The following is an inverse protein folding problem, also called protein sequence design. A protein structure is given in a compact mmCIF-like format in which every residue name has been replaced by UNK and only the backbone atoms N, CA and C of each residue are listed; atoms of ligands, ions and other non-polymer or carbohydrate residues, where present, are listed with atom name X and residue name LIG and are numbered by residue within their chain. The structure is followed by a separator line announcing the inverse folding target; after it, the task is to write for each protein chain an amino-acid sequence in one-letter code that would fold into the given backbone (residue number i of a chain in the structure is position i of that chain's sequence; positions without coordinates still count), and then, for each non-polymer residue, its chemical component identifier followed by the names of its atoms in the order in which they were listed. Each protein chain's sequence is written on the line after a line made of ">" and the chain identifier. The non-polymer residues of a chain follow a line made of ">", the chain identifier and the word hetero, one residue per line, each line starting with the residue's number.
data_IF_619385570281
#
_entry.id   IF_619385570281
#
_cell.length_a   1.000
_cell.length_b   1.000
_cell.length_c   1.000
_cell.angle_alpha   90.00
_cell.angle_beta   90.00
_cell.angle_gamma   90.00
#
_symmetry.space_group_name_H-M   'P 1'
#
loop_
_entity.id
_entity.type
_entity.pdbx_description
1 polymer ?
#
# COMPACT_ATOMS: atom_id res chain seq x y z
N UNK A 1 37.00 -7.37 31.02
CA UNK A 1 37.00 -7.99 30.34
C UNK A 1 35.87 -8.20 29.28
N UNK A 2 35.62 -7.95 28.26
CA UNK A 2 34.55 -7.96 27.35
C UNK A 2 33.96 -9.26 26.69
N UNK A 3 33.01 -9.97 27.30
CA UNK A 3 32.58 -11.44 27.16
C UNK A 3 32.63 -11.65 25.92
N UNK A 4 32.34 -13.13 24.87
CA UNK A 4 32.59 -12.79 23.34
C UNK A 4 30.56 -12.30 23.49
N UNK A 5 30.18 -12.71 24.23
CA UNK A 5 28.67 -12.71 24.07
C UNK A 5 28.34 -10.96 23.68
N UNK A 6 28.90 -10.26 24.62
CA UNK A 6 28.53 -8.97 24.85
C UNK A 6 29.09 -8.12 24.15
N UNK A 7 30.68 -8.62 22.63
CA UNK A 7 30.85 -8.05 22.07
C UNK A 7 30.13 -7.94 20.58
N UNK A 8 29.15 -8.94 20.40
CA UNK A 8 28.34 -9.47 19.35
C UNK A 8 26.98 -8.68 19.92
N UNK A 9 26.08 -8.64 20.92
CA UNK A 9 25.42 -8.03 21.51
C UNK A 9 25.71 -6.22 21.21
N UNK A 10 26.69 -5.89 21.57
CA UNK A 10 26.77 -4.36 20.95
C UNK A 10 27.08 -4.28 19.20
N UNK A 11 27.59 -5.28 18.38
CA UNK A 11 28.01 -5.03 17.24
C UNK A 11 26.46 -5.05 16.77
N UNK A 12 25.29 -6.43 17.13
CA UNK A 12 24.00 -6.38 16.64
C UNK A 12 23.69 -5.12 16.84
N UNK A 13 23.87 -4.83 18.09
CA UNK A 13 22.74 -3.09 18.50
C UNK A 13 22.95 -1.96 17.67
N UNK A 14 24.63 -1.98 17.02
CA UNK A 14 25.03 -0.88 16.09
C UNK A 14 24.48 -1.08 14.72
N UNK A 15 24.32 -2.46 14.63
CA UNK A 15 23.66 -3.12 13.20
C UNK A 15 22.11 -2.38 13.23
N UNK A 16 21.35 -2.84 14.12
CA UNK A 16 19.97 -2.24 14.39
C UNK A 16 19.99 -0.49 14.17
N UNK A 17 20.80 0.15 14.94
CA UNK A 17 20.82 1.80 14.84
C UNK A 17 21.26 2.01 13.67
N UNK A 18 22.04 1.42 12.80
CA UNK A 18 22.19 1.80 11.35
C UNK A 18 21.17 1.66 10.60
N UNK A 19 20.46 0.48 10.61
CA UNK A 19 19.09 0.17 9.93
C UNK A 19 18.29 0.43 10.45
N UNK A 20 17.80 1.44 11.69
CA UNK A 20 17.02 2.54 12.29
C UNK A 20 17.10 3.72 11.45
N UNK A 21 18.24 4.55 11.19
CA UNK A 21 18.69 5.53 11.05
C UNK A 21 18.13 5.61 9.10
N UNK A 22 19.02 4.28 8.73
CA UNK A 22 18.70 4.72 7.31
C UNK A 22 17.46 4.18 6.76
N UNK A 23 16.42 3.66 7.76
CA UNK A 23 14.89 3.31 7.69
C UNK A 23 13.84 4.14 8.10
N UNK A 24 14.83 5.13 8.86
CA UNK A 24 14.09 6.82 9.48
C UNK A 24 14.37 7.72 8.19
N UNK A 25 15.33 8.20 7.66
CA UNK A 25 15.76 9.05 6.45
C UNK A 25 14.81 8.20 5.61
N UNK A 26 14.62 7.42 4.46
CA UNK A 26 13.80 6.49 3.80
C UNK A 26 12.52 6.66 4.45
N UNK A 27 11.53 6.45 5.38
CA UNK A 27 10.54 7.01 5.67
C UNK A 27 10.30 8.18 5.62
N UNK A 28 10.73 9.07 5.68
CA UNK A 28 10.62 11.00 5.62
C UNK A 28 10.69 10.96 4.10
N UNK A 29 11.68 10.37 3.40
CA UNK A 29 11.20 10.21 2.13
C UNK A 29 9.86 9.71 1.25
N UNK A 30 9.45 8.73 2.14
CA UNK A 30 7.78 7.83 1.74
C UNK A 30 7.38 9.30 1.62
N UNK A 31 7.11 9.97 3.06
CA UNK A 31 6.21 11.15 3.56
C UNK A 31 6.24 12.21 2.23
N UNK A 32 7.68 12.60 1.59
CA UNK A 32 7.58 13.68 1.09
C UNK A 32 7.64 13.71 -0.07
N UNK A 33 7.96 12.22 -0.82
CA UNK A 33 7.86 11.60 -2.32
C UNK A 33 6.36 11.12 -2.62
N UNK A 34 6.44 10.39 -1.43
CA UNK A 34 5.42 8.98 -1.96
C UNK A 34 3.43 9.32 -1.59
N UNK A 35 3.31 10.36 -2.58
CA UNK A 35 1.82 11.21 -2.56
C UNK A 35 0.66 9.78 -3.06
N UNK A 36 0.08 10.02 -2.87
CA UNK A 36 -1.55 9.27 -3.29
C UNK A 36 -2.20 9.87 -4.37
N UNK A 37 -2.21 10.39 -5.26
CA UNK A 37 -3.07 11.02 -5.94
C UNK A 37 -3.85 10.39 -6.59
N UNK A 38 -4.98 10.14 -6.28
CA UNK A 38 -6.59 9.57 -6.50
C UNK A 38 -6.61 8.36 -7.31
N UNK A 39 -4.97 7.55 -7.21
CA UNK A 39 -5.53 6.31 -8.31
C UNK A 39 -5.27 4.84 -7.82
N UNK A 40 -5.98 5.01 -8.35
CA UNK A 40 -6.58 3.26 -7.34
C UNK A 40 -5.28 2.49 -7.53
N UNK A 41 -4.45 2.53 -8.50
CA UNK A 41 -3.49 1.62 -8.61
C UNK A 41 -2.01 1.62 -7.32
N UNK A 42 -2.66 2.66 -7.18
CA UNK A 42 -1.32 2.92 -6.06
C UNK A 42 -2.05 3.30 -4.32
N UNK A 43 -3.30 2.06 -4.15
CA UNK A 43 -3.77 1.71 -3.26
C UNK A 43 -3.27 1.24 -1.90
N UNK A 44 -2.17 0.17 -2.48
CA UNK A 44 -0.49 -0.34 -1.27
C UNK A 44 -0.45 0.61 -0.61
N UNK A 45 0.22 1.67 -1.44
CA UNK A 45 0.97 2.91 -0.56
C UNK A 45 0.46 3.20 0.82
N UNK A 46 -0.96 3.55 1.01
CA UNK A 46 -1.08 3.62 2.28
C UNK A 46 -0.47 2.45 3.68
N UNK A 47 -0.83 0.92 3.39
CA UNK A 47 -0.29 0.23 4.08
C UNK A 47 1.40 -0.44 4.08
N UNK A 48 1.63 0.53 2.87
CA UNK A 48 2.97 0.26 2.97
C UNK A 48 3.73 1.10 3.74
N UNK A 49 3.40 2.68 4.17
CA UNK A 49 3.97 3.51 4.59
C UNK A 49 3.69 2.98 6.04
N UNK A 50 2.24 2.64 6.41
CA UNK A 50 2.55 2.13 7.83
C UNK A 50 2.89 1.04 8.19
N UNK A 51 3.09 -0.33 7.38
CA UNK A 51 4.27 -0.89 7.39
C UNK A 51 5.80 -0.46 7.85
N UNK A 52 6.02 0.30 6.95
CA UNK A 52 7.48 1.19 7.38
C UNK A 52 7.66 1.88 8.44
N UNK A 53 6.49 2.35 8.55
CA UNK A 53 6.35 3.27 10.62
C UNK A 53 6.56 2.11 11.12
N UNK A 54 5.65 0.67 11.37
CA UNK A 54 6.06 -0.68 12.29
C UNK A 54 7.34 -0.87 12.23
N UNK A 55 7.99 -0.98 11.29
CA UNK A 55 9.32 -1.84 11.05
C UNK A 55 10.40 -0.36 11.73
N UNK A 56 10.04 1.06 11.49
CA UNK A 56 11.11 1.72 12.16
C UNK A 56 11.30 1.54 13.73
N UNK A 57 9.50 1.34 14.44
CA UNK A 57 9.75 0.90 15.94
C UNK A 57 9.89 0.01 16.27
N UNK A 58 9.62 -0.82 15.74
CA UNK A 58 10.30 -2.72 16.05
C UNK A 58 11.78 -2.45 16.14
N UNK A 59 12.31 -2.07 14.90
CA UNK A 59 14.12 -1.76 15.28
C UNK A 59 14.22 -1.52 16.10
N UNK A 60 14.01 0.07 16.03
CA UNK A 60 14.07 1.07 17.23
C UNK A 60 13.92 0.17 18.82
N UNK A 61 13.28 -0.25 19.30
CA UNK A 61 12.62 -1.24 20.41
C UNK A 61 13.60 -2.56 20.73
N UNK A 62 14.12 -2.78 19.16
CA UNK A 62 15.32 -3.90 19.23
C UNK A 62 16.50 -3.50 19.73
N UNK A 63 17.01 -2.42 19.07
CA UNK A 63 18.37 -1.59 19.53
C UNK A 63 17.83 -1.42 21.22
N UNK A 64 16.91 -0.91 21.40
CA UNK A 64 16.72 -0.20 22.98
C UNK A 64 16.91 -1.75 23.91
N UNK A 65 15.95 -2.83 23.45
CA UNK A 65 16.25 -4.19 24.00
C UNK A 65 17.87 -4.62 24.22
N UNK A 66 18.47 -4.86 23.45
CA UNK A 66 20.04 -4.75 23.20
C UNK A 66 21.16 -3.96 24.04
N UNK A 67 20.41 -2.84 23.84
CA UNK A 67 21.62 -2.20 24.53
C UNK A 67 20.86 -2.10 26.20
N UNK A 68 19.59 -2.38 26.45
CA UNK A 68 19.42 -2.84 28.25
C UNK A 68 20.29 -3.96 28.51
N UNK A 69 20.34 -5.17 27.44
CA UNK A 69 20.82 -6.31 27.59
C UNK A 69 22.09 -6.42 27.96
N UNK A 70 22.88 -5.24 27.18
CA UNK A 70 24.60 -5.00 27.55
C UNK A 70 24.71 -4.25 29.12
N UNK A 71 23.91 -3.19 29.28
CA UNK A 71 23.71 -2.53 30.11
C UNK A 71 23.51 -3.41 31.64
N UNK A 72 22.89 -4.04 31.72
CA UNK A 72 22.25 -5.22 32.54
C UNK A 72 23.37 -6.07 32.78
N UNK A 73 24.13 -6.75 31.69
CA UNK A 73 25.20 -7.97 32.05
C UNK A 73 26.68 -6.77 32.75
N UNK A 74 26.79 -5.85 32.14
CA UNK A 74 27.74 -4.89 32.99
C UNK A 74 27.25 -4.62 34.32
N UNK A 75 26.20 -3.75 34.47
CA UNK A 75 26.13 -3.33 36.09
C UNK A 75 25.29 -4.45 37.12
N UNK A 76 25.30 -5.87 36.19
CA UNK A 76 24.80 -7.13 37.26
C UNK A 76 26.20 -6.81 38.38
N UNK A 77 27.05 -7.43 38.15
CA UNK A 77 28.30 -8.04 38.60
C UNK A 77 28.49 -6.30 40.00
N UNK A 78 28.46 -5.39 39.40
CA UNK A 78 28.75 -3.71 40.36
C UNK A 78 27.58 -4.10 41.71
N UNK A 79 26.01 -3.95 40.75
CA UNK A 79 25.19 -3.88 41.76
C UNK A 79 24.90 -5.09 42.20
N UNK A 80 25.31 -6.01 42.25
CA UNK A 80 24.97 -7.14 43.10
C UNK A 80 25.96 -7.17 44.55
N UNK A 81 27.65 -6.20 44.59
CA UNK A 81 28.37 -5.69 45.43
C UNK A 81 28.13 -4.68 46.19
N UNK A 82 27.09 -3.65 45.36
CA UNK A 82 26.30 -2.25 45.80
C UNK A 82 25.18 -2.51 46.36
N UNK A 83 24.61 -3.94 46.72
CA UNK A 83 23.56 -4.12 47.32
C UNK A 83 22.23 -3.44 46.39
N UNK A 84 22.14 -2.99 45.56
CA UNK A 84 21.54 -2.16 44.38
C UNK A 84 20.46 -3.19 43.63
N UNK A 85 19.95 -4.31 44.13
CA UNK A 85 19.36 -5.84 43.73
C UNK A 85 18.25 -4.81 42.98
N UNK A 86 17.83 -4.20 43.08
CA UNK A 86 16.37 -3.57 42.90
C UNK A 86 16.26 -2.82 41.10
N UNK A 87 17.32 -1.86 41.33
CA UNK A 87 17.40 -1.19 40.13
C UNK A 87 18.12 -2.31 39.05
N UNK A 88 18.42 -2.59 39.14
CA UNK A 88 18.82 -4.29 37.79
C UNK A 88 18.19 -5.28 37.76
N UNK A 89 17.15 -4.89 38.56
CA UNK A 89 15.69 -6.38 38.21
C UNK A 89 14.75 -5.25 37.57
N UNK A 90 14.57 -4.17 37.66
CA UNK A 90 13.70 -2.90 37.13
C UNK A 90 14.55 -3.13 35.37
N UNK A 91 15.40 -2.70 35.22
CA UNK A 91 16.46 -2.83 34.00
C UNK A 91 16.11 -4.12 33.26
N UNK A 92 16.05 -5.40 33.99
CA UNK A 92 16.21 -6.44 33.28
C UNK A 92 14.86 -6.71 32.71
N UNK A 93 13.73 -6.32 33.67
CA UNK A 93 12.22 -6.17 33.26
C UNK A 93 11.79 -5.11 32.05
N UNK A 94 12.41 -4.18 31.95
CA UNK A 94 12.80 -3.48 30.86
C UNK A 94 13.13 -4.02 29.94
N UNK A 95 14.26 -4.22 29.81
CA UNK A 95 14.97 -5.18 28.48
C UNK A 95 14.17 -6.09 27.92
N UNK A 96 13.21 -6.86 28.42
CA UNK A 96 12.33 -7.92 28.38
C UNK A 96 10.93 -7.56 27.91
N UNK A 97 10.36 -6.65 28.33
CA UNK A 97 9.30 -5.95 28.07
C UNK A 97 9.67 -4.89 26.44
N UNK A 98 10.19 -4.10 26.23
CA UNK A 98 10.73 -3.61 25.36
C UNK A 98 11.09 -5.19 24.03
N UNK A 99 11.26 -5.67 24.47
CA UNK A 99 11.69 -7.11 22.99
C UNK A 99 10.28 -7.92 22.86
N UNK A 100 9.61 -7.98 23.58
CA UNK A 100 7.97 -8.29 23.28
C UNK A 100 7.10 -7.09 22.29
N UNK A 101 7.35 -6.18 23.12
CA UNK A 101 6.95 -5.15 22.27
C UNK A 101 7.01 -4.64 20.93
N UNK A 102 8.53 -4.54 20.87
CA UNK A 102 9.08 -4.60 19.52
C UNK A 102 9.04 -5.75 18.82
N UNK A 103 8.93 -7.10 19.03
CA UNK A 103 8.45 -8.13 18.41
C UNK A 103 6.68 -7.93 17.63
N UNK A 104 6.00 -7.66 18.96
CA UNK A 104 4.66 -7.51 18.10
C UNK A 104 4.50 -6.42 16.90
N UNK A 105 5.60 -5.24 17.35
CA UNK A 105 5.54 -4.14 15.64
C UNK A 105 6.09 -5.00 14.66
N UNK A 106 7.11 -5.44 15.14
CA UNK A 106 7.70 -6.19 13.69
C UNK A 106 6.82 -7.06 13.27
N UNK A 107 6.05 -7.90 13.70
CA UNK A 107 5.13 -8.58 12.98
C UNK A 107 3.49 -7.86 12.27
N UNK A 108 3.24 -6.92 12.59
CA UNK A 108 2.74 -6.06 12.21
C UNK A 108 3.14 -5.33 11.29
N UNK A 109 4.65 -4.98 11.04
CA UNK A 109 4.94 -4.57 9.71
C UNK A 109 5.53 -5.75 8.61
N UNK A 110 5.65 -6.49 9.01
CA UNK A 110 5.30 -8.01 8.14
C UNK A 110 3.82 -8.07 7.49
N UNK A 111 2.80 -7.91 8.04
CA UNK A 111 1.66 -8.23 7.91
C UNK A 111 1.27 -7.48 7.09
N UNK A 112 1.50 -5.78 7.33
CA UNK A 112 1.45 -4.79 6.32
C UNK A 112 1.97 -4.82 5.29
N UNK A 113 3.28 -5.49 5.18
CA UNK A 113 4.14 -5.30 3.73
C UNK A 113 3.21 -6.65 2.81
N UNK A 114 2.77 -7.90 3.71
CA UNK A 114 2.16 -8.72 2.82
C UNK A 114 0.95 -8.25 2.22
N UNK A 115 0.32 -7.29 2.85
CA UNK A 115 -1.04 -6.98 2.12
C UNK A 115 -0.51 -5.50 0.55
N UNK A 116 0.52 -5.00 1.08
CA UNK A 116 1.46 -4.10 0.45
C UNK A 116 1.55 -4.69 -1.06
N UNK A 117 2.21 -5.61 -1.19
CA UNK A 117 2.39 -6.44 -2.15
C UNK A 117 1.24 -7.49 -2.94
N UNK A 118 0.28 -7.41 -2.54
CA UNK A 118 -0.57 -8.20 -3.27
C UNK A 118 -1.60 -7.38 -3.25
N UNK A 119 -1.54 -5.83 -2.97
CA UNK A 119 -2.07 -4.90 -3.33
C UNK A 119 -1.58 -4.26 -4.72
N UNK A 120 -0.11 -4.38 -4.63
CA UNK A 120 1.11 -3.92 -5.53
C UNK A 120 0.55 -4.87 -6.72
N UNK A 121 0.35 -5.99 -6.65
CA UNK A 121 0.37 -7.56 -7.35
C UNK A 121 -1.01 -7.18 -8.32
N UNK A 122 -2.03 -6.29 -7.60
CA UNK A 122 -3.58 -6.36 -8.56
C UNK A 122 -3.26 -4.81 -9.06
N UNK A 123 -2.18 -4.06 -8.47
CA UNK A 123 -2.11 -2.61 -8.98
C UNK A 123 -1.70 -2.73 -10.58
N UNK A 124 -0.58 -3.59 -10.60
CA UNK A 124 0.34 -4.23 -11.85
C UNK A 124 -0.81 -4.71 -13.15
N UNK A 125 -1.83 -5.86 -12.49
CA UNK A 125 -2.97 -6.66 -13.40
C UNK A 125 -3.55 -5.03 -13.92
N UNK A 126 -4.08 -4.12 -12.80
CA UNK A 126 -5.16 -3.56 -13.74
C UNK A 126 -4.76 -2.09 -14.89
N UNK A 127 -3.56 -2.27 -14.40
CA UNK A 127 -2.96 -1.33 -15.66
C UNK A 127 -2.50 -2.26 -16.87
N UNK A 128 -2.78 -3.45 -16.36
CA UNK A 128 -2.34 -4.23 -17.96
C UNK A 128 -4.17 -4.58 -18.68
N UNK A 129 -4.51 -4.72 -17.56
CA UNK A 129 -5.77 -5.73 -18.20
C UNK A 129 -6.97 -4.76 -18.36
N UNK A 130 -7.06 -3.36 -17.64
CA UNK A 130 -7.61 -2.29 -17.27
C UNK A 130 -9.16 -3.31 -16.68
N UNK A 131 -9.29 -3.97 -15.65
CA UNK A 131 -10.50 -4.60 -15.31
C UNK A 131 -9.75 -5.60 -14.11
N UNK A 132 -9.97 -5.53 -12.92
CA UNK A 132 -10.58 -6.55 -11.71
C UNK A 132 -11.14 -7.68 -12.20
N UNK A 133 -10.29 -8.83 -12.21
CA UNK A 133 -11.01 -10.65 -12.79
C UNK A 133 -11.37 -10.72 -11.69
N UNK A 134 -12.78 -11.35 -11.26
CA UNK A 134 -13.14 -11.77 -9.96
C UNK A 134 -12.23 -12.46 -9.04
N UNK A 135 -11.53 -13.39 -9.73
CA UNK A 135 -10.43 -14.24 -8.46
C UNK A 135 -9.76 -13.29 -7.94
N UNK A 136 -9.23 -12.21 -8.97
CA UNK A 136 -7.99 -11.30 -8.10
C UNK A 136 -8.72 -10.61 -6.77
N UNK A 137 -10.14 -10.37 -6.51
CA UNK A 137 -10.92 -10.10 -5.69
C UNK A 137 -11.29 -10.95 -4.68
N UNK A 138 -11.44 -12.12 -5.38
CA UNK A 138 -11.84 -13.23 -4.31
C UNK A 138 -9.98 -13.53 -3.18
N UNK A 139 -8.69 -13.15 -4.10
CA UNK A 139 -7.82 -13.62 -3.72
C UNK A 139 -7.19 -12.46 -2.80
N UNK A 140 -7.66 -11.35 -3.25
CA UNK A 140 -7.57 -9.87 -2.41
C UNK A 140 -8.02 -10.11 -0.97
N UNK A 141 -9.39 -10.57 -0.98
CA UNK A 141 -10.30 -11.06 0.13
C UNK A 141 -9.90 -12.17 1.05
N UNK A 142 -8.95 -13.16 0.41
CA UNK A 142 -8.44 -14.18 1.53
C UNK A 142 -7.25 -13.68 2.01
N UNK A 143 -6.59 -12.74 1.16
CA UNK A 143 -5.07 -12.48 1.97
C UNK A 143 -5.61 -11.16 3.12
N UNK A 144 -6.48 -10.55 3.04
CA UNK A 144 -7.51 -9.65 4.29
C UNK A 144 -7.67 -10.41 5.48
N UNK A 145 -8.53 -11.94 5.13
CA UNK A 145 -9.15 -12.68 6.53
C UNK A 145 -7.83 -13.32 6.64
N UNK A 146 -6.23 -13.42 5.98
CA UNK A 146 -5.37 -14.34 6.43
C UNK A 146 -4.48 -13.13 7.56
N UNK A 147 -4.99 -12.10 6.33
CA UNK A 147 -3.92 -11.00 7.35
C UNK A 147 -4.68 -10.25 9.13
N UNK A 148 -5.76 -10.87 8.91
CA UNK A 148 -7.04 -10.67 10.10
C UNK A 148 -6.54 -11.51 10.90
N UNK A 149 -6.12 -12.96 10.75
CA UNK A 149 -6.02 -13.99 11.30
C UNK A 149 -4.93 -13.98 12.08
N UNK A 150 -3.81 -13.36 11.21
CA UNK A 150 -2.12 -13.56 11.47
C UNK A 150 -1.98 -12.24 12.59
N UNK A 151 -2.77 -11.15 12.60
CA UNK A 151 -2.67 -9.87 13.32
C UNK A 151 -3.66 -10.50 14.87
N UNK A 152 -5.17 -11.46 14.94
CA UNK A 152 -5.09 -12.00 15.98
C UNK A 152 -4.25 -12.96 16.85
N UNK A 153 -3.40 -13.63 16.15
CA UNK A 153 -2.53 -14.63 16.35
C UNK A 153 -1.27 -14.03 17.07
N UNK A 154 -1.14 -12.82 16.64
CA UNK A 154 -0.04 -11.46 17.12
C UNK A 154 -0.56 -11.44 18.55
N UNK A 155 -1.76 -10.82 18.55
CA UNK A 155 -1.96 -9.94 19.91
C UNK A 155 -2.00 -11.31 20.92
N UNK A 156 -2.33 -12.45 20.55
CA UNK A 156 -2.56 -13.40 21.49
C UNK A 156 -1.19 -13.82 22.26
N UNK A 157 0.03 -13.65 20.44
CA UNK A 157 1.30 -14.29 21.11
C UNK A 157 1.75 -13.28 22.09
N UNK A 158 1.44 -12.26 21.47
CA UNK A 158 1.51 -10.79 22.65
C UNK A 158 1.37 -10.65 24.08
N UNK A 159 -0.04 -10.96 24.12
CA UNK A 159 -0.63 -11.47 25.23
C UNK A 159 -0.19 -12.48 26.00
N UNK A 160 0.03 -13.85 25.82
CA UNK A 160 0.68 -15.18 26.04
C UNK A 160 2.08 -14.64 26.88
N UNK A 161 2.69 -13.92 26.00
CA UNK A 161 4.09 -13.42 26.36
C UNK A 161 4.03 -11.97 27.36
N UNK A 162 3.45 -11.50 27.04
CA UNK A 162 3.23 -10.68 28.77
C UNK A 162 2.95 -11.54 30.11
N UNK A 163 1.47 -12.46 29.67
CA UNK A 163 1.33 -12.87 30.85
C UNK A 163 2.57 -14.26 31.66
N UNK A 164 3.14 -14.72 30.89
CA UNK A 164 4.33 -15.60 31.01
C UNK A 164 5.42 -14.86 31.73
N UNK A 165 5.69 -13.48 31.16
CA UNK A 165 6.47 -12.42 32.00
C UNK A 165 6.32 -12.17 33.26
N UNK A 166 4.57 -11.86 33.65
CA UNK A 166 4.09 -11.44 34.50
C UNK A 166 4.42 -12.40 35.66
N UNK A 167 3.90 -13.59 35.62
CA UNK A 167 4.06 -14.70 35.93
C UNK A 167 5.08 -15.62 36.75
N UNK A 168 6.05 -14.75 35.75
CA UNK A 168 7.67 -15.61 36.16
C UNK A 168 8.47 -14.40 37.13
N UNK A 169 7.89 -13.24 36.88
CA UNK A 169 8.56 -12.02 37.14
C UNK A 169 7.91 -11.23 38.26
N UNK A 170 6.83 -10.88 38.33
CA UNK A 170 5.56 -10.47 39.34
C UNK A 170 6.53 -11.23 40.85
N UNK A 171 5.46 -12.10 40.95
CA UNK A 171 5.98 -13.19 42.34
C UNK A 171 7.32 -13.55 42.07
N UNK A 172 8.13 -12.74 42.92
CA UNK A 172 9.49 -12.66 43.77
C UNK A 172 9.13 -13.39 44.70
N UNK A 173 8.32 -13.52 46.06
CA UNK A 173 8.37 -13.90 46.82
C UNK A 173 8.19 -15.56 47.00
N UNK A 174 7.42 -16.28 45.23
CA UNK A 174 7.37 -17.55 45.42
C UNK A 174 8.58 -18.28 44.93
N UNK A 175 9.82 -17.28 44.73
CA UNK A 175 10.98 -17.76 43.89
C UNK A 175 11.74 -17.96 45.48
N UNK A 176 11.22 -16.92 46.65
CA UNK A 176 12.44 -17.32 47.22
C UNK A 176 12.13 -18.17 48.29
N UNK A 177 11.07 -19.04 48.30
CA UNK A 177 10.60 -20.16 48.93
C UNK A 177 11.25 -21.44 48.21
N UNK A 178 11.77 -21.29 47.30
CA UNK A 178 12.47 -22.82 46.71
C UNK A 178 10.94 -23.61 45.72
N UNK A 179 9.99 -22.90 45.46
CA UNK A 179 8.68 -23.38 44.99
C UNK A 179 8.57 -23.49 43.62
N UNK A 180 8.75 -24.53 42.97
CA UNK A 180 8.81 -24.88 41.40
C UNK A 180 8.15 -24.11 40.87
N UNK A 181 8.50 -22.97 39.97
CA UNK A 181 7.98 -22.12 38.90
C UNK A 181 6.83 -23.30 38.49
N UNK A 182 5.72 -22.45 38.15
CA UNK A 182 4.12 -22.38 38.68
C UNK A 182 3.82 -23.19 37.52
N UNK A 183 3.16 -24.29 37.52
CA UNK A 183 2.99 -25.38 35.99
C UNK A 183 1.90 -24.40 35.45
N UNK A 184 1.53 -23.63 36.02
CA UNK A 184 0.55 -22.48 35.24
C UNK A 184 2.06 -21.69 33.97
N UNK A 185 2.94 -21.10 34.49
CA UNK A 185 3.98 -20.57 33.58
C UNK A 185 4.81 -21.22 32.43
N UNK A 186 4.70 -22.64 32.88
CA UNK A 186 5.07 -23.20 32.08
C UNK A 186 4.03 -23.52 30.71
N UNK A 187 2.68 -23.78 31.02
CA UNK A 187 1.72 -23.82 30.43
C UNK A 187 1.66 -22.62 29.18
N UNK A 188 1.81 -21.44 30.12
CA UNK A 188 1.73 -20.16 29.34
C UNK A 188 2.40 -20.16 28.22
N UNK A 189 4.03 -20.19 28.64
CA UNK A 189 5.32 -20.84 27.75
C UNK A 189 5.21 -21.52 26.49
N UNK A 190 4.66 -22.73 26.74
CA UNK A 190 3.89 -23.77 26.01
C UNK A 190 3.31 -23.92 24.74
N UNK A 191 2.53 -22.58 25.50
CA UNK A 191 1.05 -21.99 24.53
C UNK A 191 1.27 -21.00 23.58
N UNK A 192 2.24 -20.17 24.23
CA UNK A 192 3.19 -18.82 23.56
C UNK A 192 4.17 -19.68 22.00
N UNK A 193 4.82 -20.99 22.85
CA UNK A 193 5.53 -21.42 21.13
C UNK A 193 4.57 -22.04 20.43
N UNK A 194 3.67 -22.57 20.63
CA UNK A 194 2.54 -23.43 19.82
C UNK A 194 2.20 -22.10 18.91
N UNK A 195 1.70 -20.47 19.69
CA UNK A 195 0.89 -19.81 19.05
C UNK A 195 2.04 -19.54 17.45
N UNK A 196 3.22 -18.88 18.43
CA UNK A 196 4.49 -18.92 17.03
C UNK A 196 4.75 -19.41 15.93
N UNK A 197 4.69 -20.69 16.50
CA UNK A 197 4.97 -21.74 15.46
C UNK A 197 3.50 -22.10 14.24
N UNK A 198 2.39 -21.69 14.87
CA UNK A 198 1.02 -21.62 13.94
C UNK A 198 1.65 -20.25 13.27
N UNK A 199 1.63 -19.55 13.81
CA UNK A 199 1.73 -18.04 13.33
C UNK A 199 2.76 -18.19 11.83
N UNK A 200 3.85 -18.77 12.33
CA UNK A 200 5.40 -18.78 11.17
C UNK A 200 4.52 -19.70 10.24
N UNK A 201 3.95 -20.79 10.06
CA UNK A 201 3.40 -21.75 9.11
C UNK A 201 2.73 -21.26 8.08
N UNK A 202 1.34 -20.23 8.95
CA UNK A 202 0.52 -19.41 8.29
C UNK A 202 1.43 -18.20 7.21
N UNK A 203 2.41 -18.05 7.92
CA UNK A 203 3.28 -16.51 7.41
C UNK A 203 4.42 -17.60 5.74
N UNK A 204 4.55 -18.55 6.14
CA UNK A 204 5.20 -19.12 5.00
C UNK A 204 4.48 -19.48 4.37
N UNK A 205 2.94 -20.01 4.21
CA UNK A 205 1.85 -20.90 3.33
C UNK A 205 1.33 -19.20 2.51
N UNK A 206 1.16 -18.23 3.31
CA UNK A 206 0.66 -16.92 2.53
C UNK A 206 1.96 -16.25 1.60
N UNK A 207 3.26 -16.73 2.24
CA UNK A 207 4.21 -15.98 1.36
C UNK A 207 4.44 -16.99 0.13
N UNK A 208 4.37 -17.62 0.10
CA UNK A 208 4.57 -19.15 -0.63
C UNK A 208 3.07 -19.18 -2.11
N UNK A 209 1.97 -18.92 -1.87
CA UNK A 209 0.81 -18.42 -2.42
C UNK A 209 0.95 -17.00 -2.93
N UNK A 210 1.56 -15.98 -2.43
CA UNK A 210 1.89 -14.65 -2.87
C UNK A 210 2.85 -14.50 -3.51
N UNK A 211 4.28 -15.30 -3.89
CA UNK A 211 5.29 -15.98 -4.52
C UNK A 211 4.44 -16.60 -5.53
N UNK A 212 3.70 -17.76 -5.86
CA UNK A 212 2.94 -17.99 -6.76
C UNK A 212 2.59 -16.86 -7.94
N UNK A 213 1.07 -16.19 -6.91
CA UNK A 213 1.14 -15.04 -7.37
C UNK A 213 1.40 -14.29 -7.95
N UNK A 214 2.72 -13.82 -7.85
CA UNK A 214 3.77 -12.77 -8.55
C UNK A 214 4.18 -13.25 -9.45
N UNK A 215 4.51 -15.17 -9.47
CA UNK A 215 4.86 -15.66 -10.96
C UNK A 215 3.84 -15.33 -11.49
N UNK A 216 2.72 -15.90 -11.61
CA UNK A 216 1.25 -15.85 -12.76
C UNK A 216 1.54 -14.31 -13.52
N UNK A 217 1.49 -13.41 -12.09
CA UNK A 217 1.37 -11.71 -12.61
C UNK A 217 2.96 -11.49 -13.70
N UNK A 218 3.96 -12.48 -13.44
CA UNK A 218 5.07 -11.98 -14.31
C UNK A 218 4.91 -13.11 -15.57
N UNK A 219 4.42 -14.18 -15.74
CA UNK A 219 4.20 -14.70 -17.03
C UNK A 219 2.93 -13.76 -17.73
N UNK A 220 1.92 -13.48 -17.12
CA UNK A 220 1.16 -12.56 -17.91
C UNK A 220 0.99 -11.35 -18.51
N UNK A 221 2.37 -10.80 -17.38
CA UNK A 221 2.50 -9.41 -17.89
C UNK A 221 4.15 -9.35 -18.73
N UNK A 222 4.33 -10.46 -19.82
CA UNK A 222 5.99 -11.16 -20.23
C UNK A 222 6.01 -9.71 -21.16
N UNK A 223 5.25 -9.63 -22.09
CA UNK A 223 4.89 -9.01 -23.36
C UNK A 223 5.03 -7.68 -22.98
N UNK A 224 4.77 -6.99 -21.62
CA UNK A 224 4.71 -5.27 -21.46
C UNK A 224 5.55 -4.61 -20.67
N UNK A 225 6.48 -3.75 -21.65
CA UNK A 225 7.68 -3.56 -21.51
C UNK A 225 7.68 -2.55 -20.10
N UNK A 226 6.16 -2.14 -20.07
CA UNK A 226 6.14 -0.81 -19.46
C UNK A 226 6.04 -1.33 -18.17
N UNK A 227 5.28 -2.79 -18.19
CA UNK A 227 5.02 -3.46 -16.78
C UNK A 227 5.99 -4.13 -15.93
N UNK A 228 7.23 -4.43 -17.15
CA UNK A 228 8.45 -5.56 -16.88
C UNK A 228 9.31 -5.12 -15.41
N UNK A 229 9.53 -4.29 -15.27
CA UNK A 229 10.05 -3.50 -14.33
C UNK A 229 9.33 -3.75 -12.89
N UNK A 230 8.19 -3.25 -12.80
CA UNK A 230 7.45 -3.32 -11.67
C UNK A 230 7.46 -4.64 -11.47
N UNK A 231 7.12 -5.80 -12.10
CA UNK A 231 7.01 -7.07 -11.95
C UNK A 231 7.99 -7.74 -11.03
N UNK A 232 9.38 -7.32 -11.98
CA UNK A 232 10.51 -7.48 -11.43
C UNK A 232 10.48 -7.61 -9.73
N UNK A 233 10.73 -6.23 -9.52
CA UNK A 233 10.45 -5.71 -8.03
C UNK A 233 9.58 -6.50 -7.42
N UNK A 234 8.41 -6.48 -7.90
CA UNK A 234 7.42 -7.58 -7.50
C UNK A 234 8.11 -9.07 -6.71
N UNK A 235 8.71 -9.76 -7.92
CA UNK A 235 9.09 -10.95 -7.60
C UNK A 235 10.36 -10.97 -6.15
N UNK A 236 11.43 -9.74 -6.63
CA UNK A 236 12.61 -9.67 -5.90
C UNK A 236 12.15 -9.87 -4.75
N UNK A 237 10.94 -8.62 -4.36
CA UNK A 237 10.39 -8.62 -3.06
C UNK A 237 9.71 -9.69 -2.28
N UNK A 238 8.94 -10.31 -3.34
CA UNK A 238 8.30 -12.07 -2.69
C UNK A 238 9.87 -12.89 -2.51
N UNK A 239 10.61 -12.69 -2.67
CA UNK A 239 12.12 -13.86 -2.64
C UNK A 239 12.55 -13.53 -1.57
N UNK A 240 12.66 -12.11 -1.19
CA UNK A 240 12.86 -11.58 0.26
C UNK A 240 11.86 -12.06 1.38
N UNK A 241 10.98 -11.70 1.34
CA UNK A 241 9.87 -12.04 1.98
C UNK A 241 9.97 -13.99 2.38
N UNK A 242 10.20 -14.63 1.33
CA UNK A 242 10.40 -15.80 1.56
C UNK A 242 12.04 -16.17 2.29
N UNK A 243 12.46 -15.89 1.70
CA UNK A 243 13.94 -15.88 2.54
C UNK A 243 14.47 -15.42 4.09
N UNK A 244 13.13 -14.54 4.40
CA UNK A 244 13.07 -14.02 5.55
C UNK A 244 12.12 -15.38 6.27
N UNK A 245 11.14 -15.20 6.16
CA UNK A 245 10.02 -16.35 6.61
C UNK A 245 10.63 -18.06 6.51
N UNK A 246 11.57 -18.11 5.74
CA UNK A 246 12.11 -19.42 5.45
C UNK A 246 13.13 -19.92 6.59
N UNK A 247 14.09 -18.27 6.94
CA UNK A 247 15.25 -18.18 7.68
C UNK A 247 14.56 -18.89 9.52
N UNK A 248 13.36 -17.76 9.94
CA UNK A 248 12.29 -17.96 11.33
C UNK A 248 11.94 -18.66 11.09
N UNK A 249 11.58 -19.45 10.72
CA UNK A 249 10.92 -21.08 10.66
C UNK A 249 11.79 -21.95 10.83
N UNK A 250 13.21 -22.10 10.04
CA UNK A 250 14.36 -22.46 10.46
C UNK A 250 15.14 -22.19 11.79
N UNK A 251 14.84 -21.01 12.09
CA UNK A 251 15.45 -20.77 13.31
C UNK A 251 14.82 -21.50 14.30
N UNK A 252 13.25 -21.03 14.28
CA UNK A 252 12.87 -21.57 15.20
C UNK A 252 12.12 -23.03 15.84
N UNK A 253 12.32 -23.98 14.67
CA UNK A 253 12.27 -25.05 14.63
C UNK A 253 13.13 -26.24 15.12
N UNK A 254 14.41 -25.14 14.96
CA UNK A 254 16.54 -25.72 15.31
C UNK A 254 16.32 -25.30 16.94
N UNK A 255 15.88 -24.25 17.35
CA UNK A 255 16.44 -23.37 18.62
C UNK A 255 15.27 -23.38 19.58
N UNK A 256 13.66 -23.70 19.02
CA UNK A 256 13.10 -23.72 20.36
C UNK A 256 12.23 -25.10 20.59
N UNK A 257 13.13 -25.77 22.07
CA UNK A 257 12.15 -27.27 21.68
C UNK A 257 11.12 -27.11 22.39
N UNK A 258 10.53 -28.21 21.52
CA UNK A 258 9.27 -28.32 21.62
C UNK A 258 8.63 -29.77 22.71
N UNK A 259 10.23 -30.36 23.29
CA UNK A 259 9.83 -31.63 24.38
C UNK A 259 9.11 -31.12 25.38
N UNK A 260 9.38 -32.50 26.44
CA UNK A 260 8.82 -32.46 27.61
C UNK A 260 9.58 -32.00 28.68
N UNK A 261 9.63 -31.28 29.99
CA UNK A 261 10.43 -30.29 30.49
C UNK A 261 11.48 -30.44 30.81
N UNK A 262 11.70 -32.25 30.60
CA UNK A 262 13.08 -32.45 31.71
C UNK A 262 13.64 -32.71 30.33
N UNK A 263 12.94 -32.85 28.66
CA UNK A 263 14.09 -32.86 27.64
C UNK A 263 14.64 -31.15 27.25
N UNK A 264 13.22 -30.32 27.54
CA UNK A 264 13.89 -28.71 27.32
C UNK A 264 15.07 -28.38 28.14
N UNK A 265 15.19 -29.14 29.21
CA UNK A 265 16.49 -28.61 30.12
C UNK A 265 17.97 -29.16 29.74
N UNK A 266 17.92 -30.44 29.02
CA UNK A 266 18.68 -31.02 28.88
C UNK A 266 19.19 -30.50 27.26
N UNK A 267 18.36 -30.75 26.63
CA UNK A 267 18.45 -29.47 25.30
C UNK A 267 18.85 -28.08 24.62
N UNK A 268 18.44 -27.65 26.01
CA UNK A 268 18.48 -26.32 26.03
C UNK A 268 19.95 -25.97 26.05
N UNK A 269 21.09 -26.38 27.06
CA UNK A 269 22.25 -25.95 27.30
C UNK A 269 23.44 -26.80 25.42
N UNK A 270 22.06 -28.20 25.25
CA UNK A 270 23.24 -28.36 23.76
C UNK A 270 22.51 -27.97 22.93
N UNK A 271 21.73 -27.19 22.36
CA UNK A 271 21.08 -25.78 21.38
C UNK A 271 21.44 -24.97 21.39
N UNK A 272 21.61 -24.14 22.28
CA UNK A 272 22.25 -22.38 22.50
C UNK A 272 22.66 -21.93 21.34
N UNK A 273 22.23 -20.95 20.73
CA UNK A 273 22.77 -20.23 19.43
C UNK A 273 24.35 -19.72 20.13
N UNK A 274 25.14 -19.94 19.47
CA UNK A 274 26.41 -19.36 19.39
C UNK A 274 26.03 -17.64 19.25
N UNK A 275 27.30 -16.89 19.93
CA UNK A 275 26.82 -15.52 20.05
C UNK A 275 27.22 -15.12 18.60
N UNK A 276 27.50 -15.39 17.56
CA UNK A 276 27.71 -14.94 16.36
C UNK A 276 26.32 -15.00 15.58
N UNK A 277 25.55 -15.64 16.30
CA UNK A 277 24.04 -15.79 15.79
C UNK A 277 23.29 -14.28 15.83
N UNK A 278 23.56 -13.53 16.93
CA UNK A 278 22.88 -12.07 16.77
C UNK A 278 22.90 -11.42 15.85
N UNK A 279 24.02 -11.83 14.64
CA UNK A 279 24.57 -10.74 14.00
C UNK A 279 23.89 -11.35 12.32
N UNK A 280 23.71 -13.00 12.56
CA UNK A 280 23.24 -13.64 11.25
C UNK A 280 21.70 -13.46 11.41
N UNK A 281 21.01 -13.46 12.98
CA UNK A 281 19.47 -13.06 12.66
C UNK A 281 18.98 -11.45 12.69
N UNK A 282 19.79 -10.50 12.86
CA UNK A 282 19.45 -8.91 12.47
C UNK A 282 19.94 -9.17 10.02
N UNK A 283 20.69 -9.97 10.16
CA UNK A 283 20.94 -10.50 8.67
C UNK A 283 19.70 -10.50 7.86
N UNK A 284 19.35 -11.78 8.25
CA UNK A 284 18.74 -12.79 7.60
C UNK A 284 16.95 -12.62 7.76
N UNK A 285 16.91 -11.99 8.67
CA UNK A 285 15.56 -11.47 9.78
C UNK A 285 15.23 -10.21 9.04
N UNK A 286 15.90 -9.36 9.86
CA UNK A 286 15.62 -7.70 9.84
C UNK A 286 16.13 -7.55 8.28
N UNK A 287 16.96 -7.40 7.88
CA UNK A 287 17.51 -6.90 6.52
C UNK A 287 16.53 -7.29 5.06
N UNK A 288 16.48 -8.26 4.80
CA UNK A 288 15.15 -8.75 4.25
C UNK A 288 14.34 -7.76 3.93
N UNK A 289 13.45 -7.84 5.06
CA UNK A 289 12.40 -6.45 5.01
C UNK A 289 12.52 -5.30 4.99
N UNK A 290 14.18 -4.66 5.50
CA UNK A 290 14.07 -3.29 4.85
C UNK A 290 14.96 -3.48 3.53
N UNK A 291 15.17 -4.34 3.02
CA UNK A 291 15.72 -3.81 1.66
C UNK A 291 14.10 -4.34 0.59
N UNK A 292 13.62 -4.99 0.78
CA UNK A 292 12.22 -4.92 0.36
C UNK A 292 11.31 -3.66 0.58
N UNK A 293 11.27 -2.73 1.55
CA UNK A 293 10.77 -2.26 1.80
C UNK A 293 11.35 -0.81 1.20
N UNK A 294 12.50 -0.42 0.92
CA UNK A 294 13.44 0.51 0.08
C UNK A 294 13.27 -0.26 -1.44
N UNK A 295 12.87 -1.23 -1.48
CA UNK A 295 12.54 -1.71 -2.88
C UNK A 295 11.33 -1.07 -3.26
N UNK A 296 10.24 -1.05 -2.44
CA UNK A 296 9.21 -0.66 -2.64
C UNK A 296 9.18 1.14 -2.55
N UNK A 297 10.03 1.99 -1.74
CA UNK A 297 10.16 3.10 -1.89
C UNK A 297 10.75 3.45 -3.28
N UNK A 298 11.35 3.08 -3.70
CA UNK A 298 12.28 3.14 -5.33
C UNK A 298 10.93 2.73 -6.14
N UNK A 299 10.23 2.07 -5.82
CA UNK A 299 9.15 1.96 -6.98
C UNK A 299 7.93 3.24 -6.19
N UNK A 300 7.39 3.12 -5.48
CA UNK A 300 6.30 4.35 -5.09
C UNK A 300 7.39 5.75 -5.36
N UNK A 301 8.26 6.13 -5.41
CA UNK A 301 8.50 7.29 -6.12
C UNK A 301 9.39 7.18 -7.08
N UNK A 302 9.55 6.57 -8.18
CA UNK A 302 9.12 6.44 -9.73
C UNK A 302 8.17 6.96 -10.39
N UNK A 303 8.41 8.35 -10.56
CA UNK A 303 6.68 9.08 -10.76
C UNK A 303 6.95 9.77 -12.18
N UNK A 304 5.99 10.54 -13.15
CA UNK A 304 5.74 10.98 -13.90
C UNK A 304 6.07 10.69 -15.69
N UNK A 305 6.58 9.73 -16.01
CA UNK A 305 6.71 9.54 -17.40
C UNK A 305 6.11 8.25 -18.20
N UNK A 306 5.22 7.46 -17.77
CA UNK A 306 4.16 6.59 -18.68
C UNK A 306 4.45 5.05 -17.76
N UNK A 307 4.54 4.89 -16.26
CA UNK A 307 4.48 3.09 -16.16
C UNK A 307 2.75 3.41 -14.65
N UNK A 308 2.02 4.58 -14.66
CA UNK A 308 1.10 4.53 -14.34
C UNK A 308 0.35 5.52 -14.39
N UNK A 309 0.62 6.71 -15.80
CA UNK A 309 -0.25 7.07 -15.72
C UNK A 309 -1.05 6.23 -16.68
N UNK A 310 -2.11 5.54 -16.33
CA UNK A 310 -3.31 5.60 -17.05
C UNK A 310 -4.00 6.38 -18.31
N UNK A 311 -3.50 6.37 -19.34
CA UNK A 311 -4.18 7.15 -20.33
C UNK A 311 -5.59 7.20 -20.60
N UNK A 312 -6.00 8.30 -19.67
CA UNK A 312 -7.28 8.55 -19.73
C UNK A 312 -7.88 8.87 -21.14
N UNK A 313 -8.90 8.29 -21.18
CA UNK A 313 -9.64 7.99 -22.66
C UNK A 313 -9.36 8.88 -23.41
N UNK A 314 -9.48 10.54 -22.92
CA UNK A 314 -9.05 11.69 -24.01
C UNK A 314 -7.78 11.41 -24.43
N UNK A 315 -6.23 10.69 -23.88
CA UNK A 315 -5.34 10.93 -24.92
C UNK A 315 -5.13 9.43 -25.75
N UNK A 316 -6.21 8.79 -26.02
CA UNK A 316 -6.24 7.98 -26.91
C UNK A 316 -7.01 8.61 -28.45
N UNK A 317 -6.82 9.83 -28.97
CA UNK A 317 -7.22 10.37 -29.99
C UNK A 317 -6.30 9.92 -31.02
N UNK A 318 -6.13 8.57 -31.44
CA UNK A 318 -5.81 7.95 -32.49
C UNK A 318 -5.78 8.82 -33.80
N UNK A 319 -4.92 9.56 -34.44
CA UNK A 319 -5.20 10.34 -35.57
C UNK A 319 -4.94 9.21 -36.24
N UNK A 320 -6.06 8.48 -37.08
CA UNK A 320 -6.35 7.67 -38.31
C UNK A 320 -7.44 7.03 -38.30
N UNK A 321 -8.08 8.00 -38.75
CA UNK A 321 -9.84 7.95 -39.28
C UNK A 321 -9.96 9.28 -39.87
N UNK A 322 -10.24 9.42 -41.37
CA UNK A 322 -9.89 10.07 -42.48
C UNK A 322 -11.61 10.66 -42.28
N UNK A 323 -11.55 11.57 -41.69
CA UNK A 323 -12.50 12.35 -42.02
C UNK A 323 -13.48 12.87 -40.50
N UNK A 324 -13.29 12.85 -39.50
CA UNK A 324 -14.37 13.25 -38.15
C UNK A 324 -13.37 14.85 -37.83
N UNK A 325 -14.15 15.70 -37.73
CA UNK A 325 -13.59 16.58 -37.10
C UNK A 325 -12.82 17.15 -35.74
N UNK A 326 -11.80 17.44 -35.55
CA UNK A 326 -11.09 17.20 -34.35
C UNK A 326 -12.12 18.18 -33.08
N UNK A 327 -12.83 17.19 -32.45
CA UNK A 327 -13.56 18.01 -31.72
C UNK A 327 -12.92 18.49 -30.10
N UNK A 328 -12.55 19.47 -29.56
CA UNK A 328 -11.95 19.30 -28.57
C UNK A 328 -13.01 19.43 -27.23
N UNK A 329 -12.60 19.41 -26.18
CA UNK A 329 -13.30 19.36 -24.99
C UNK A 329 -13.93 20.63 -24.22
N UNK A 330 -13.34 21.69 -25.25
CA UNK A 330 -14.44 22.57 -25.25
C UNK A 330 -15.16 23.22 -25.89
N UNK A 331 -15.71 22.17 -27.15
CA UNK A 331 -16.90 22.69 -27.59
C UNK A 331 -16.08 23.56 -29.07
N UNK A 332 -14.82 23.98 -29.09
CA UNK A 332 -14.70 24.92 -30.17
C UNK A 332 -14.52 23.90 -31.23
N UNK A 333 -14.86 23.55 -32.40
CA UNK A 333 -15.02 22.93 -33.87
C UNK A 333 -13.62 23.96 -34.45
N UNK A 334 -12.72 23.57 -34.81
CA UNK A 334 -11.53 24.20 -35.83
C UNK A 334 -12.18 24.24 -36.78
N UNK A 335 -12.41 24.18 -37.93
CA UNK A 335 -12.79 23.98 -39.14
C UNK A 335 -11.67 24.22 -40.37
N UNK A 336 -10.50 23.81 -40.52
CA UNK A 336 -9.63 24.06 -41.66
C UNK A 336 -9.94 24.73 -42.92
N UNK A 337 -10.54 25.65 -43.06
CA UNK A 337 -10.60 26.49 -43.82
C UNK A 337 -10.51 28.04 -44.55
N UNK A 338 -9.59 28.47 -43.78
CA UNK A 338 -9.28 29.85 -43.87
C UNK A 338 -7.52 29.44 -43.38
N UNK A 339 -6.88 28.67 -44.45
CA UNK A 339 -5.60 29.28 -44.80
C UNK A 339 -5.42 28.93 -45.98
N UNK A 340 -5.66 30.06 -47.02
CA UNK A 340 -4.91 30.40 -48.28
C UNK A 340 -3.39 31.10 -48.06
N UNK A 341 -2.44 30.09 -48.42
CA UNK A 341 -1.53 31.03 -49.06
C UNK A 341 -1.22 31.84 -49.52
N UNK A 342 -0.62 32.97 -49.24
CA UNK A 342 -0.36 33.79 -49.94
C UNK A 342 0.66 33.63 -51.34
N UNK A 343 0.32 33.31 -52.48
CA UNK A 343 1.58 33.30 -53.34
C UNK A 343 1.81 34.29 -53.97
N UNK A 344 2.64 35.19 -54.33
CA UNK A 344 2.19 36.42 -55.11
C UNK A 344 2.48 35.62 -56.94
N UNK A 345 1.80 36.35 -57.36
CA UNK A 345 1.92 36.33 -59.13
C UNK A 345 2.81 37.46 -59.91
N UNK A 346 3.29 36.44 -61.01
CA UNK A 346 4.22 37.17 -61.60
C UNK A 346 3.96 35.87 -63.45
N UNK A 347 3.38 36.69 -64.19
CA UNK A 347 3.42 36.99 -65.50
C UNK A 347 3.29 35.26 -66.59
N UNK A 348 1.68 35.08 -66.95
CA UNK A 348 2.22 34.99 -68.66
C UNK A 348 2.65 33.73 -69.27
N UNK A 349 2.08 33.41 -70.77
CA UNK A 349 0.51 33.73 -71.20
C UNK A 349 -0.08 32.26 -72.16
N UNK A 350 -1.48 32.66 -72.46
CA UNK A 350 -2.24 31.86 -73.11
C UNK A 350 -1.74 30.88 -74.42
N UNK A 351 -2.52 29.93 -74.77
CA UNK A 351 -2.42 29.06 -75.75
C UNK A 351 -4.02 28.23 -75.69
N UNK A 352 -4.38 27.83 -77.50
CA UNK A 352 -5.92 27.77 -76.79
C UNK A 352 -6.04 26.33 -77.92
N UNK A 353 -7.37 25.78 -76.95
CA UNK A 353 -7.96 24.45 -77.62
C UNK A 353 -7.40 23.32 -78.09
N UNK A 354 -8.26 22.26 -78.07
CA UNK A 354 -8.48 21.10 -78.99
C UNK A 354 -9.36 19.95 -78.10
N UNK A 355 -10.54 19.93 -78.46
CA UNK A 355 -11.50 18.47 -78.30
C UNK A 355 -10.97 17.50 -79.21
N UNK A 356 -10.87 16.19 -78.48
CA UNK A 356 -11.86 14.46 -79.39
C UNK A 356 -12.52 14.19 -78.22
N UNK A 357 -13.32 13.29 -78.80
CA UNK A 357 -13.87 12.14 -78.52
C UNK A 357 -14.02 11.09 -79.88
N UNK A 358 -14.45 9.85 -78.88
CA UNK A 358 -14.50 8.78 -79.84
C UNK A 358 -14.48 7.21 -79.57
N UNK A 359 -15.30 6.66 -79.65
CA UNK A 359 -15.74 5.63 -79.04
C UNK A 359 -15.57 4.17 -79.49
N UNK A 360 -16.32 3.08 -79.07
CA UNK A 360 -17.24 1.45 -79.33
C UNK A 360 -15.92 0.63 -79.01
N UNK A 361 -16.15 -0.78 -78.88
CA UNK A 361 -17.35 -1.50 -78.54
C UNK A 361 -17.11 -2.82 -78.35
N UNK A 362 -17.55 -3.63 -77.72
CA UNK A 362 -18.32 -5.27 -76.78
C UNK A 362 -17.18 -6.35 -78.77
N UNK A 363 -17.44 -7.73 -78.44
CA UNK A 363 -18.79 -8.25 -77.70
C UNK A 363 -18.51 -9.92 -76.65
N UNK A 364 -19.15 -10.43 -76.23
CA UNK A 364 -19.78 -11.77 -76.02
C UNK A 364 -18.84 -12.52 -75.16
N UNK A 365 -19.07 -13.39 -73.92
CA UNK A 365 -20.18 -14.22 -74.13
C UNK A 365 -20.84 -15.25 -72.85
N UNK A 366 -22.09 -15.02 -72.72
CA UNK A 366 -22.82 -16.35 -71.79
C UNK A 366 -22.77 -16.27 -70.16
N UNK A 367 -23.65 -16.66 -69.03
CA UNK A 367 -24.71 -17.28 -69.45
C UNK A 367 -25.76 -17.13 -68.28
N UNK A 368 -27.29 -17.34 -68.59
CA UNK A 368 -28.20 -16.87 -67.69
C UNK A 368 -28.55 -18.05 -66.62
N UNK A 369 -29.44 -17.64 -65.09
CA UNK A 369 -30.74 -17.54 -65.13
C UNK A 369 -30.95 -17.08 -63.68
N UNK A 370 -32.56 -16.55 -63.59
CA UNK A 370 -32.92 -15.81 -62.59
C UNK A 370 -33.77 -16.37 -61.72
N UNK A 371 -34.56 -14.94 -60.85
CA UNK A 371 -35.94 -14.70 -60.52
C UNK A 371 -35.79 -14.46 -58.41
N UNK A 372 -36.57 -13.26 -58.25
CA UNK A 372 -36.36 -12.04 -57.30
C UNK A 372 -36.79 -12.16 -56.26
N UNK A 373 -36.92 -11.55 -55.19
CA UNK A 373 -37.86 -10.83 -54.32
C UNK A 373 -37.85 -9.24 -53.76
N UNK A 374 -38.38 -8.34 -53.83
CA UNK A 374 -38.24 -7.27 -53.33
C UNK A 374 -38.42 -6.72 -52.05
N UNK A 375 -38.67 -5.78 -51.50
CA UNK A 375 -38.89 -4.62 -50.51
C UNK A 375 -38.28 -4.58 -49.44
N UNK A 376 -38.34 -3.44 -48.27
CA UNK A 376 -37.85 -2.22 -48.40
C UNK A 376 -37.74 -1.68 -46.78
N UNK A 377 -37.16 -0.32 -47.20
CA UNK A 377 -36.99 0.04 -45.44
C UNK A 377 -37.88 0.69 -44.70
N UNK A 378 -38.09 0.53 -43.45
CA UNK A 378 -37.24 1.93 -42.19
C UNK A 378 -37.08 1.06 -40.98
N UNK A 379 -37.59 2.33 -39.95
CA UNK A 379 -36.56 2.54 -39.56
C UNK A 379 -36.72 2.09 -37.85
N UNK A 380 -35.72 2.29 -36.83
CA UNK A 380 -35.79 2.65 -35.42
C UNK A 380 -36.92 2.95 -34.49
N UNK A 381 -36.99 2.19 -33.33
CA UNK A 381 -37.96 3.12 -31.81
C UNK A 381 -36.31 3.74 -30.86
N UNK A 382 -36.09 4.99 -30.57
CA UNK A 382 -35.75 5.06 -29.39
C UNK A 382 -36.18 4.22 -27.85
N UNK A 383 -35.22 4.34 -26.79
CA UNK A 383 -35.83 4.14 -25.41
C UNK A 383 -36.06 5.69 -24.72
N UNK A 384 -37.21 5.87 -25.05
CA UNK A 384 -37.71 6.82 -23.82
C UNK A 384 -37.47 7.20 -22.49
N UNK A 385 -36.53 8.03 -21.58
CA UNK A 385 -36.47 7.57 -20.38
C UNK A 385 -37.67 8.50 -19.48
N UNK A 386 -38.54 7.66 -18.38
CA UNK A 386 -39.39 7.74 -17.80
C UNK A 386 -39.18 8.75 -16.52
N UNK A 387 -39.23 10.03 -16.21
CA UNK A 387 -39.08 10.88 -14.69
C UNK A 387 -40.48 10.28 -13.47
N UNK A 388 -39.59 9.38 -12.62
CA UNK A 388 -40.55 9.78 -11.60
C UNK A 388 -40.65 10.56 -11.35
N UNK A 389 -42.28 10.65 -10.11
CA UNK A 389 -42.51 12.13 -9.37
C UNK A 389 -42.40 11.85 -8.28
N UNK A 390 -41.26 13.05 -7.47
CA UNK A 390 -41.22 13.34 -6.34
C UNK A 390 -42.46 13.96 -5.85
N UNK A 391 -43.12 13.30 -4.82
CA UNK A 391 -44.07 14.11 -3.51
C UNK A 391 -43.24 15.21 -2.54
N UNK A 392 -43.07 15.98 -2.49
CA UNK A 392 -43.48 17.05 -1.11
C UNK A 392 -44.24 16.81 -0.22
N UNK A 393 -44.15 16.70 1.14
CA UNK A 393 -44.53 17.61 1.69
C UNK A 393 -43.80 18.49 3.08
N UNK A 394 -44.32 19.28 3.38
CA UNK A 394 -44.31 20.14 4.53
C UNK A 394 -43.62 20.53 5.79
N UNK A 395 -42.86 21.87 5.80
CA UNK A 395 -42.79 22.44 7.02
C UNK A 395 -43.85 22.81 7.42
N UNK A 396 -43.69 22.60 8.85
CA UNK A 396 -44.72 23.67 10.26
C UNK A 396 -44.31 24.78 10.84
N UNK A 397 -44.89 25.51 10.83
CA UNK A 397 -45.01 26.60 11.38
C UNK A 397 -44.50 27.10 12.83
N UNK A 398 -43.92 27.86 13.41
CA UNK A 398 -43.48 28.86 13.88
C UNK A 398 -44.92 28.79 15.45
N UNK A 399 -44.49 28.66 16.67
CA UNK A 399 -45.15 29.38 17.65
C UNK A 399 -44.14 29.86 19.16
N UNK A 400 -44.14 30.55 18.76
CA UNK A 400 -43.41 31.65 19.59
C UNK A 400 -43.85 31.49 21.11
N UNK A 401 -42.97 32.45 21.88
CA UNK A 401 -43.39 33.05 23.13
C UNK A 401 -41.85 34.30 23.70
N UNK A 402 -42.66 35.23 24.22
CA UNK A 402 -42.41 36.42 24.70
C UNK A 402 -40.71 36.18 25.51
N UNK A 403 -40.23 37.14 25.89
CA UNK A 403 -39.73 38.05 26.56
C UNK A 403 -38.33 38.96 26.50
N UNK A 404 -38.37 39.88 27.04
CA UNK A 404 -36.96 40.63 27.00
C UNK A 404 -36.34 41.79 26.16
N UNK A 405 -35.94 43.14 25.95
CA UNK A 405 -35.66 44.02 25.04
C UNK A 405 -33.91 44.19 25.75
N UNK A 406 -33.13 44.18 24.71
CA UNK A 406 -31.72 45.02 25.65
C UNK A 406 -30.94 44.80 24.15
N UNK A 407 -29.92 45.78 23.53
CA UNK A 407 -29.86 46.29 22.28
C UNK A 407 -29.11 45.50 21.71
N UNK A 408 -28.44 45.71 20.23
CA UNK A 408 -28.11 44.76 19.18
C UNK A 408 -26.56 44.70 19.21
N UNK A 409 -26.00 43.87 19.07
CA UNK A 409 -24.55 43.29 18.36
C UNK A 409 -24.70 42.67 16.94
N UNK A 410 -23.85 43.52 16.26
CA UNK A 410 -23.02 43.18 14.69
C UNK A 410 -24.27 41.89 14.86
N UNK A 411 -24.22 41.57 13.51
CA UNK A 411 -24.48 40.75 12.23
C UNK A 411 -23.27 39.34 12.11
N UNK A 412 -23.81 38.37 12.41
CA UNK A 412 -22.91 37.36 12.00
C UNK A 412 -22.59 37.11 10.84
N UNK A 413 -21.08 36.80 10.41
CA UNK A 413 -20.48 36.86 8.77
C UNK A 413 -21.40 35.79 8.30
N UNK A 414 -21.76 35.63 6.51
CA UNK A 414 -22.50 34.75 5.96
C UNK A 414 -22.37 33.52 5.75
N UNK A 415 -22.95 32.45 5.92
CA UNK A 415 -22.62 31.29 5.78
C UNK A 415 -21.82 30.88 4.83
N UNK A 416 -20.52 29.95 5.10
CA UNK A 416 -19.86 29.37 4.37
C UNK A 416 -20.50 29.22 2.70
N UNK A 417 -21.39 28.77 2.54
CA UNK A 417 -22.71 28.18 1.49
C UNK A 417 -23.06 29.33 0.40
N UNK A 418 -22.93 30.32 1.34
CA UNK A 418 -23.57 31.35 0.22
C UNK A 418 -22.81 32.29 -0.56
N UNK A 419 -20.84 32.21 0.13
CA UNK A 419 -20.40 32.79 -0.50
C UNK A 419 -19.75 31.74 -1.63
N UNK A 420 -19.60 30.86 -2.15
CA UNK A 420 -19.65 29.85 -3.07
C UNK A 420 -20.65 29.89 -4.20
N UNK A 421 -21.51 30.42 -4.15
CA UNK A 421 -21.96 30.77 -5.24
C UNK A 421 -22.89 29.51 -5.51
N UNK A 422 -23.33 28.50 -4.98
CA UNK A 422 -23.94 27.17 -5.38
C UNK A 422 -25.25 26.83 -5.71
N UNK A 423 -26.22 28.28 -5.41
CA UNK A 423 -27.19 27.90 -5.44
C UNK A 423 -27.90 28.85 -6.67
N UNK A 424 -26.97 28.98 -7.53
CA UNK A 424 -26.56 30.21 -8.71
C UNK A 424 -26.96 28.63 -9.96
N UNK A 425 -26.72 27.51 -10.00
CA UNK A 425 -26.89 26.80 -11.18
C UNK A 425 -28.16 26.24 -11.60
N UNK A 426 -29.09 26.17 -10.65
CA UNK A 426 -30.22 25.56 -11.02
C UNK A 426 -30.85 26.76 -12.17
N UNK A 427 -31.21 28.33 -11.87
CA UNK A 427 -32.06 29.13 -12.94
C UNK A 427 -31.48 29.53 -13.99
N UNK A 428 -30.28 28.90 -14.48
CA UNK A 428 -29.42 29.29 -16.05
C UNK A 428 -29.29 30.29 -15.88
N UNK A 429 -29.51 31.49 -15.53
CA UNK A 429 -28.76 32.91 -14.92
C UNK A 429 -27.43 32.93 -14.87
N UNK A 430 -26.68 33.81 -15.83
CA UNK A 430 -25.03 34.05 -15.99
C UNK A 430 -24.76 34.87 -14.81
N UNK A 431 -24.11 34.74 -14.02
CA UNK A 431 -23.29 35.20 -12.68
C UNK A 431 -23.21 36.98 -13.40
N UNK A 432 -24.03 38.07 -13.01
CA UNK A 432 -23.40 39.73 -13.05
C UNK A 432 -22.43 39.60 -12.74
N UNK A 433 -21.26 40.00 -13.09
CA UNK A 433 -19.89 40.42 -12.23
C UNK A 433 -19.88 42.22 -12.07
N UNK A 434 -20.43 42.40 -11.22
CA UNK A 434 -19.97 44.28 -10.99
C UNK A 434 -18.06 44.63 -11.20
N UNK A 435 -17.85 44.87 -11.78
CA UNK A 435 -16.42 45.50 -11.86
C UNK A 435 -16.07 46.29 -10.93
N UNK A 436 -15.73 45.72 -10.03
CA UNK A 436 -14.94 46.45 -8.40
C UNK A 436 -13.58 47.90 -8.89
N UNK A 437 -13.64 49.26 -8.73
CA UNK A 437 -12.82 49.86 -9.31
C UNK A 437 -11.08 49.68 -8.73
N UNK A 438 -10.02 49.45 -9.32
CA UNK A 438 -8.95 49.42 -9.25
C UNK A 438 -8.36 50.13 -8.41
N UNK A 439 -7.44 49.74 -6.86
CA UNK A 439 -6.92 50.53 -6.11
C UNK A 439 -5.53 51.40 -6.74
N UNK A 440 -5.11 52.43 -7.12
CA UNK A 440 -3.67 52.71 -7.00
C UNK A 440 -3.40 53.36 -5.78
N UNK A 441 -1.71 51.82 -5.83
CA UNK A 441 -1.24 52.22 -3.98
C UNK A 441 0.10 54.03 -4.42
N UNK A 442 -0.74 54.28 -3.78
CA UNK A 442 0.23 55.62 -3.14
C UNK A 442 1.25 54.83 -2.12
#
# INVERSE_FOLDING_TARGET
>A
MISGYMAYDIAAGALLLLTAAAAAIGFLCTLCMARRRKDAARSWLALYKLAFGFFILAVLLSFFSHLLAVVYTELYDAAFRARATSAVSDLFRAHLQTGIVGSLLYEFAFIFVLLALIGLAAGIRIVHGGAESTLERLMRAGFYVTALLLSILNIVGFALSERHFIMTYSNRDLLKDGVHVPRTARQALRATRVVTLIMLVVQLVATLVLLARSVLVAVQTRSELKVKTATRYLLVCCTLLLLKVSYDIAYYAKYVPFGDANSIMSDADSSRPGPHFAIIDIVLSCWPLFVLLVLLLVLATKKQHGLWSTEQPFMMVRPGGHGMPLQTPWGYGYSPQSQQPLHPSWEQPQGPQYHHAHPHERPLQQQSSPAPHFVQHDPSPQPHWQAAPFPHPQQPHDMGTQAGHFPSPSSPPPAHSDAMGLYHQADGTPPQMTPLPYNEKK
#
